data_IF_430279442392
#
_entry.id   IF_430279442392
#
_cell.length_a   1.000
_cell.length_b   1.000
_cell.length_c   1.000
_cell.angle_alpha   90.00
_cell.angle_beta   90.00
_cell.angle_gamma   90.00
#
_symmetry.space_group_name_H-M   'P 1'
#
loop_
_entity.id
_entity.type
_entity.pdbx_description
1 polymer ?
#
# COMPACT_ATOMS: atom_id res chain seq x y z
N UNK A 1 10.80 -16.23 -3.86
CA UNK A 1 9.55 -16.27 -3.61
C UNK A 1 9.62 -17.57 -2.42
N UNK A 2 9.62 -17.04 -0.87
CA UNK A 2 9.33 -18.37 0.04
C UNK A 2 8.50 -19.71 -0.35
N UNK A 3 8.30 -20.35 -0.90
CA UNK A 3 7.16 -21.38 -0.72
C UNK A 3 6.58 -21.83 0.73
N UNK A 4 5.26 -21.55 0.27
CA UNK A 4 4.58 -22.25 1.52
C UNK A 4 4.59 -23.45 1.79
N UNK A 5 4.58 -23.80 3.27
CA UNK A 5 4.17 -25.20 3.66
C UNK A 5 3.21 -25.40 3.52
N UNK A 6 2.95 -26.96 3.57
CA UNK A 6 1.77 -27.88 3.08
C UNK A 6 0.91 -27.73 3.91
N UNK A 7 1.14 -27.70 4.91
CA UNK A 7 0.08 -26.89 6.07
C UNK A 7 -0.43 -25.42 6.29
N UNK A 8 0.40 -24.43 5.43
CA UNK A 8 0.18 -23.06 5.40
C UNK A 8 -0.82 -23.23 4.29
N UNK A 9 -0.66 -23.97 3.20
CA UNK A 9 -1.48 -24.23 1.96
C UNK A 9 -2.62 -24.75 2.28
N UNK A 10 -2.79 -26.01 2.83
CA UNK A 10 -4.22 -26.48 3.03
C UNK A 10 -5.14 -25.13 4.32
N UNK A 11 -4.12 -24.54 5.30
CA UNK A 11 -4.67 -23.27 5.83
C UNK A 11 -5.39 -22.64 4.83
N UNK A 12 -4.97 -22.02 4.06
CA UNK A 12 -5.43 -21.19 2.65
C UNK A 12 -6.53 -21.86 1.83
N UNK A 13 -6.69 -23.09 1.37
CA UNK A 13 -7.54 -23.66 0.38
C UNK A 13 -8.91 -23.90 1.77
N UNK A 14 -8.67 -24.03 2.37
CA UNK A 14 -9.96 -24.09 3.65
C UNK A 14 -10.34 -23.02 3.70
N UNK A 15 -9.53 -21.67 4.22
CA UNK A 15 -9.80 -19.77 4.21
C UNK A 15 -10.80 -19.98 2.85
N UNK A 16 -10.85 -20.34 1.29
CA UNK A 16 -11.06 -19.99 0.19
C UNK A 16 -12.52 -20.24 0.36
N UNK A 17 -12.95 -22.00 1.08
CA UNK A 17 -14.04 -22.31 0.62
C UNK A 17 -14.87 -21.74 1.76
N UNK A 18 -14.76 -22.20 3.41
CA UNK A 18 -15.65 -21.79 4.39
C UNK A 18 -15.26 -20.58 4.65
N UNK A 19 -14.74 -19.86 4.45
CA UNK A 19 -14.58 -18.38 5.46
C UNK A 19 -14.26 -18.45 7.13
N UNK A 20 -14.34 -19.29 7.29
CA UNK A 20 -14.21 -19.51 8.94
C UNK A 20 -12.87 -20.58 8.78
N UNK A 21 -12.79 -20.28 10.47
CA UNK A 21 -11.14 -20.87 10.69
C UNK A 21 -11.51 -20.43 12.48
N UNK A 22 -10.95 -21.89 13.15
CA UNK A 22 -10.87 -21.76 14.43
C UNK A 22 -8.92 -21.21 15.49
N UNK A 23 -8.60 -20.59 15.71
CA UNK A 23 -7.93 -19.95 16.36
C UNK A 23 -7.68 -19.93 17.92
N UNK A 24 -7.25 -20.42 18.53
CA UNK A 24 -6.93 -20.49 20.50
C UNK A 24 -8.48 -20.42 20.91
N UNK A 25 -8.90 -20.92 20.53
CA UNK A 25 -10.55 -21.81 20.71
C UNK A 25 -11.43 -20.51 20.80
N UNK A 26 -11.25 -19.35 19.82
CA UNK A 26 -12.11 -18.93 19.04
C UNK A 26 -12.64 -18.96 17.36
N UNK A 27 -13.73 -18.66 16.42
CA UNK A 27 -14.18 -18.73 15.52
C UNK A 27 -13.55 -17.35 15.36
N UNK A 28 -13.01 -17.06 13.62
CA UNK A 28 -12.64 -16.10 12.53
C UNK A 28 -13.35 -16.11 11.88
N UNK A 29 -13.90 -14.87 11.21
CA UNK A 29 -13.97 -15.08 9.27
C UNK A 29 -13.39 -14.45 8.72
N UNK A 30 -12.67 -14.86 8.09
CA UNK A 30 -12.21 -14.07 6.71
C UNK A 30 -13.08 -13.47 5.62
N UNK A 31 -12.96 -12.52 5.27
CA UNK A 31 -14.20 -11.81 4.02
C UNK A 31 -13.24 -11.46 3.40
N UNK A 32 -13.27 -11.32 2.58
CA UNK A 32 -12.73 -10.66 1.06
C UNK A 32 -12.93 -9.34 0.88
N UNK A 33 -12.48 -8.01 0.83
CA UNK A 33 -12.94 -7.21 0.82
C UNK A 33 -12.05 -6.71 -0.72
N UNK A 34 -13.29 -6.41 -1.61
CA UNK A 34 -12.80 -5.71 -3.13
C UNK A 34 -11.92 -4.27 -2.15
N UNK A 35 -10.79 -4.39 -2.14
CA UNK A 35 -10.20 -2.93 -2.46
C UNK A 35 -10.51 -2.19 -3.76
N UNK A 36 -10.49 -0.48 -4.30
CA UNK A 36 -10.36 -0.50 -5.44
C UNK A 36 -8.79 -0.61 -5.80
N UNK A 37 -8.63 -1.40 -7.07
CA UNK A 37 -7.32 -1.35 -7.53
C UNK A 37 -7.09 -0.40 -7.81
N UNK A 38 -6.25 0.16 -6.79
CA UNK A 38 -4.88 1.44 -6.75
C UNK A 38 -4.73 1.43 -8.03
N UNK A 39 -5.08 3.00 -8.26
CA UNK A 39 -4.81 3.40 -9.90
C UNK A 39 -3.19 3.51 -9.83
N UNK A 40 -2.62 2.78 -10.38
CA UNK A 40 -0.98 2.68 -10.18
C UNK A 40 -0.63 3.55 -10.80
N UNK A 41 -1.55 4.77 -11.51
CA UNK A 41 -0.85 5.88 -12.31
C UNK A 41 -0.08 6.68 -11.17
N UNK A 42 -0.33 6.76 -9.83
CA UNK A 42 0.24 8.00 -8.87
C UNK A 42 1.48 7.84 -8.29
N UNK A 43 2.09 6.63 -8.34
CA UNK A 43 2.96 6.31 -7.70
C UNK A 43 4.30 7.14 -8.11
N UNK A 44 4.34 7.57 -9.92
CA UNK A 44 5.36 8.19 -10.05
C UNK A 44 5.35 9.56 -9.99
N UNK A 45 4.12 9.96 -9.22
CA UNK A 45 4.15 11.33 -9.11
C UNK A 45 4.36 11.76 -7.97
N UNK A 46 3.39 10.72 -7.10
CA UNK A 46 3.79 11.10 -5.69
C UNK A 46 5.31 10.53 -5.25
N UNK A 47 5.74 9.86 -5.76
CA UNK A 47 7.67 9.96 -5.56
C UNK A 47 8.24 10.89 -5.60
N UNK A 48 7.47 11.72 -7.31
CA UNK A 48 8.23 13.07 -7.47
C UNK A 48 8.05 14.32 -6.57
N UNK A 49 6.77 14.10 -5.87
CA UNK A 49 6.45 15.39 -5.46
C UNK A 49 6.88 14.97 -3.66
N UNK A 50 7.47 13.70 -3.73
CA UNK A 50 7.92 13.51 -1.97
C UNK A 50 9.40 14.02 -2.22
N UNK A 51 9.96 13.33 -3.27
CA UNK A 51 11.48 14.02 -3.41
C UNK A 51 11.81 15.19 -3.61
N UNK A 52 10.65 16.11 -3.94
CA UNK A 52 11.30 17.60 -3.96
C UNK A 52 10.59 18.40 -2.87
N UNK A 53 9.70 18.02 -2.11
CA UNK A 53 9.34 17.97 -0.72
C UNK A 53 10.78 18.11 0.25
N UNK A 54 11.41 16.82 0.01
CA UNK A 54 12.26 16.37 0.96
C UNK A 54 13.66 17.22 0.39
N UNK A 55 13.59 17.53 -0.63
CA UNK A 55 14.68 18.67 -1.23
C UNK A 55 14.63 20.00 -0.47
N UNK A 56 13.21 20.77 -1.05
CA UNK A 56 13.24 21.92 -0.25
C UNK A 56 13.16 22.07 1.48
N UNK A 57 13.12 20.80 1.80
CA UNK A 57 12.79 20.86 4.02
C UNK A 57 14.44 20.64 3.77
N UNK A 58 15.30 19.90 3.53
CA UNK A 58 16.43 19.95 3.72
C UNK A 58 17.49 20.91 3.04
N UNK A 59 16.95 22.18 2.43
CA UNK A 59 17.65 23.19 2.28
C UNK A 59 18.42 23.44 0.97
N UNK A 60 18.14 22.24 0.11
CA UNK A 60 18.81 21.86 -1.37
C UNK A 60 18.46 23.01 -2.30
N UNK A 61 19.54 22.62 -3.25
CA UNK A 61 18.98 23.71 -4.64
C UNK A 61 17.96 23.45 -5.19
N UNK A 62 16.14 24.03 -4.78
CA UNK A 62 15.16 23.91 -5.48
C UNK A 62 14.67 25.00 -6.51
N UNK A 63 14.27 25.14 -7.32
CA UNK A 63 13.23 26.28 -7.96
C UNK A 63 12.21 26.63 -7.63
N UNK A 64 11.30 27.70 -8.03
CA UNK A 64 10.24 28.65 -7.95
C UNK A 64 8.97 27.15 -8.01
N UNK A 65 9.18 26.72 -9.94
CA UNK A 65 8.59 26.08 -10.14
C UNK A 65 8.13 24.81 -9.83
N UNK A 66 9.35 23.98 -8.83
CA UNK A 66 9.44 23.35 -8.22
C UNK A 66 8.30 23.43 -6.92
N UNK A 67 8.49 24.48 -6.32
CA UNK A 67 7.88 24.95 -5.59
C UNK A 67 5.34 24.71 -5.67
N UNK A 68 5.61 25.40 -6.80
CA UNK A 68 4.30 25.64 -7.90
C UNK A 68 3.81 24.42 -8.30
N UNK A 69 4.03 22.96 -8.67
CA UNK A 69 3.94 22.20 -9.02
C UNK A 69 3.60 20.97 -7.16
N UNK A 70 4.47 22.01 -6.16
CA UNK A 70 4.19 21.30 -5.26
C UNK A 70 2.33 21.79 -4.58
N UNK A 71 2.29 22.87 -5.02
CA UNK A 71 1.18 23.76 -4.22
C UNK A 71 -0.05 23.13 -4.89
N UNK A 72 0.09 23.36 -6.58
CA UNK A 72 -1.25 22.46 -7.77
C UNK A 72 -0.79 21.09 -6.60
N UNK A 73 -0.20 20.01 -6.66
CA UNK A 73 -0.85 18.99 -6.37
C UNK A 73 -1.26 18.83 -4.86
N UNK A 74 -1.53 20.16 -4.32
CA UNK A 74 -1.76 19.61 -2.73
C UNK A 74 -1.16 19.41 -1.77
N UNK A 75 0.23 19.35 -2.02
CA UNK A 75 0.83 18.79 -1.04
C UNK A 75 2.13 19.69 -0.04
N UNK A 76 1.70 20.78 0.19
CA UNK A 76 2.59 21.70 0.80
C UNK A 76 1.63 21.94 2.32
#
# INVERSE_FOLDING_TARGET
MRKLTKHEEAVLENLLEEGVFTLENKNYFITLVETPAHVDETKKDDLKIETKKQTILQGDKFSIDDVIELMDAGAL
#
